data_IF_016724698833
#
_entry.id   IF_016724698833
#
_cell.length_a   1.000
_cell.length_b   1.000
_cell.length_c   1.000
_cell.angle_alpha   90.00
_cell.angle_beta   90.00
_cell.angle_gamma   90.00
#
_symmetry.space_group_name_H-M   'P 1'
#
loop_
_entity.id
_entity.type
_entity.pdbx_description
1 polymer ?
#
# COMPACT_ATOMS: atom_id res chain seq x y z
N UNK A 1 -0.74 2.41 -39.94
CA UNK A 1 -1.37 1.38 -38.80
C UNK A 1 0.21 1.04 -38.10
N UNK A 2 0.25 1.37 -36.76
CA UNK A 2 1.27 1.06 -36.19
C UNK A 2 0.55 -0.69 -35.93
N UNK A 3 1.53 -1.82 -36.20
CA UNK A 3 1.71 -2.95 -35.57
C UNK A 3 0.42 -3.43 -34.46
N UNK A 4 -0.62 -4.08 -33.70
CA UNK A 4 -0.97 -4.31 -32.48
C UNK A 4 0.05 -4.32 -31.40
N UNK A 5 0.14 -4.26 -30.79
CA UNK A 5 1.10 -4.44 -29.56
C UNK A 5 1.01 -5.87 -29.29
N UNK A 6 2.13 -6.63 -28.73
CA UNK A 6 2.42 -7.73 -28.29
C UNK A 6 2.03 -7.92 -26.70
N UNK A 7 0.84 -8.28 -25.51
CA UNK A 7 0.36 -8.34 -24.38
C UNK A 7 0.91 -9.43 -23.88
N UNK A 8 1.65 -9.25 -23.06
CA UNK A 8 2.05 -10.34 -21.85
C UNK A 8 1.09 -10.37 -20.52
N UNK A 9 0.75 -11.39 -20.05
CA UNK A 9 -0.34 -10.75 -18.85
C UNK A 9 0.51 -12.18 -17.91
N UNK A 10 1.49 -11.45 -16.69
CA UNK A 10 2.10 -12.10 -15.73
C UNK A 10 1.45 -12.26 -14.72
N UNK A 11 0.75 -13.05 -14.50
CA UNK A 11 -0.12 -13.18 -13.22
C UNK A 11 -0.19 -14.80 -12.65
N UNK A 12 -0.17 -15.05 -11.31
CA UNK A 12 -0.88 -16.06 -11.02
C UNK A 12 -2.07 -16.80 -11.53
N UNK A 13 -3.61 -15.72 -11.50
CA UNK A 13 -4.46 -16.02 -12.19
C UNK A 13 -4.83 -16.00 -13.29
N UNK A 14 -3.44 -15.97 -14.54
CA UNK A 14 -3.81 -15.90 -16.22
C UNK A 14 -5.13 -15.91 -16.86
N UNK A 15 -6.19 -17.09 -16.51
CA UNK A 15 -7.37 -17.04 -16.80
C UNK A 15 -8.22 -16.22 -16.85
N UNK A 16 -8.52 -15.49 -15.90
CA UNK A 16 -9.43 -14.86 -15.04
C UNK A 16 -8.95 -13.30 -15.49
N UNK A 17 -7.39 -13.02 -15.72
CA UNK A 17 -6.85 -11.95 -16.14
C UNK A 17 -7.62 -12.33 -17.76
N UNK A 18 -7.22 -13.18 -18.14
CA UNK A 18 -7.29 -13.03 -20.09
C UNK A 18 -8.91 -12.54 -20.44
N UNK A 19 -9.42 -13.33 -19.48
CA UNK A 19 -11.11 -13.30 -19.52
C UNK A 19 -11.64 -11.66 -19.44
N UNK A 20 -11.08 -11.18 -18.51
CA UNK A 20 -11.23 -9.52 -18.42
C UNK A 20 -10.55 -8.48 -19.59
N UNK A 21 -9.82 -9.07 -20.10
CA UNK A 21 -8.86 -8.44 -21.34
C UNK A 21 -9.75 -8.94 -22.40
N UNK A 22 -10.19 -10.08 -22.77
CA UNK A 22 -10.72 -9.93 -24.19
C UNK A 22 -12.19 -9.50 -23.96
N UNK A 23 -12.97 -9.12 -22.35
CA UNK A 23 -14.09 -8.33 -23.17
C UNK A 23 -14.17 -6.87 -23.80
N UNK A 24 -13.15 -6.20 -23.76
CA UNK A 24 -12.24 -4.87 -24.25
C UNK A 24 -11.47 -5.09 -25.79
N UNK A 25 -11.15 -6.22 -25.84
CA UNK A 25 -9.82 -6.45 -26.69
C UNK A 25 -9.58 -7.51 -27.22
N UNK A 26 -10.75 -8.17 -28.15
CA UNK A 26 -10.82 -9.74 -28.42
C UNK A 26 -9.94 -10.06 -29.80
N UNK A 27 -9.33 -9.00 -30.27
CA UNK A 27 -8.62 -9.08 -31.48
C UNK A 27 -7.32 -8.72 -31.53
N UNK A 28 -6.66 -9.14 -29.59
CA UNK A 28 -5.57 -8.76 -29.46
C UNK A 28 -4.33 -9.90 -29.25
N UNK A 29 -3.36 -10.10 -29.90
CA UNK A 29 -2.27 -10.92 -29.30
C UNK A 29 -1.92 -10.79 -27.86
N UNK A 30 -2.61 -11.77 -27.06
CA UNK A 30 -2.20 -11.91 -25.41
C UNK A 30 -1.76 -13.16 -25.20
N UNK A 31 -0.66 -13.14 -24.54
CA UNK A 31 0.04 -14.28 -24.05
C UNK A 31 0.32 -14.45 -22.29
N UNK A 32 -0.36 -15.41 -22.00
CA UNK A 32 -0.65 -16.10 -20.54
C UNK A 32 0.84 -16.54 -20.03
N UNK A 33 1.16 -16.03 -18.70
CA UNK A 33 2.33 -16.31 -18.16
C UNK A 33 2.50 -16.46 -16.37
N UNK A 34 2.34 -17.34 -15.50
CA UNK A 34 1.80 -17.64 -14.83
C UNK A 34 3.39 -18.22 -13.78
N UNK A 35 4.47 -17.92 -14.29
CA UNK A 35 6.12 -18.62 -13.98
C UNK A 35 6.71 -17.21 -14.03
N UNK A 36 7.64 -16.83 -12.75
CA UNK A 36 8.57 -15.89 -13.16
C UNK A 36 9.55 -16.49 -14.03
N UNK A 37 9.99 -17.84 -14.08
CA UNK A 37 10.82 -18.26 -14.76
C UNK A 37 11.26 -18.40 -16.29
N UNK A 38 9.53 -18.55 -16.67
CA UNK A 38 9.35 -18.54 -18.02
C UNK A 38 9.34 -17.29 -18.79
N UNK A 39 9.04 -16.17 -17.74
CA UNK A 39 8.52 -14.33 -18.27
C UNK A 39 9.86 -14.42 -19.64
N UNK A 40 10.97 -14.39 -18.69
CA UNK A 40 12.08 -14.03 -19.87
C UNK A 40 12.50 -14.52 -21.25
N UNK A 41 12.07 -16.01 -21.44
CA UNK A 41 11.98 -16.48 -22.63
C UNK A 41 10.70 -16.22 -23.29
N UNK A 42 9.48 -16.31 -22.28
CA UNK A 42 8.22 -15.83 -23.19
C UNK A 42 8.37 -14.62 -23.80
N UNK A 43 9.24 -13.11 -23.37
CA UNK A 43 9.43 -11.80 -23.65
C UNK A 43 10.18 -11.66 -25.10
N UNK A 44 10.99 -12.25 -24.90
CA UNK A 44 11.79 -12.55 -26.21
C UNK A 44 11.24 -13.49 -27.48
N UNK A 45 10.47 -14.23 -27.02
CA UNK A 45 9.80 -15.18 -28.42
C UNK A 45 8.73 -14.35 -28.85
N UNK A 46 8.45 -14.01 -28.08
CA UNK A 46 6.80 -13.20 -28.66
C UNK A 46 6.85 -11.33 -28.81
N UNK A 47 8.21 -11.34 -28.82
CA UNK A 47 8.87 -9.44 -28.76
C UNK A 47 8.02 -8.69 -27.79
N UNK A 48 7.67 -9.20 -26.59
CA UNK A 48 6.26 -8.12 -25.52
C UNK A 48 6.46 -6.61 -25.84
N UNK A 49 5.35 -5.72 -26.36
CA UNK A 49 5.74 -4.78 -25.82
C UNK A 49 5.24 -4.27 -24.68
N UNK A 50 3.87 -4.97 -24.75
CA UNK A 50 2.90 -4.48 -22.89
C UNK A 50 3.51 -5.88 -22.18
N UNK A 51 3.53 -5.13 -21.33
CA UNK A 51 3.52 -6.30 -19.66
C UNK A 51 2.63 -6.18 -18.96
N UNK A 52 1.44 -6.45 -18.30
CA UNK A 52 1.05 -6.97 -17.02
C UNK A 52 1.51 -7.47 -16.15
N UNK A 53 2.40 -6.99 -14.81
CA UNK A 53 2.68 -8.26 -13.92
C UNK A 53 2.47 -7.87 -12.75
N UNK A 54 2.07 -8.96 -11.87
CA UNK A 54 2.35 -9.01 -10.23
C UNK A 54 3.01 -9.69 -9.80
N UNK A 55 2.84 -9.54 -8.44
CA UNK A 55 4.24 -10.31 -7.71
C UNK A 55 2.98 -12.01 -6.85
N UNK A 56 3.86 -12.81 -7.45
CA UNK A 56 3.16 -13.53 -6.63
C UNK A 56 3.08 -14.02 -5.02
N UNK A 57 2.76 -14.61 -4.69
CA UNK A 57 2.74 -14.27 -3.10
C UNK A 57 3.86 -15.55 -2.44
N UNK A 58 4.75 -15.57 -1.62
CA UNK A 58 5.06 -16.44 -1.30
C UNK A 58 6.35 -16.70 -2.48
N UNK A 59 6.56 -16.42 -3.17
CA UNK A 59 7.59 -16.57 -4.54
C UNK A 59 8.49 -15.57 -4.59
N UNK A 60 9.79 -15.96 -4.12
CA UNK A 60 11.15 -15.10 -4.31
C UNK A 60 11.27 -15.00 -5.87
N UNK A 61 12.17 -13.86 -5.71
CA UNK A 61 12.57 -13.40 -7.40
C UNK A 61 12.22 -12.64 -8.16
N UNK A 62 11.30 -12.19 -7.96
CA UNK A 62 10.43 -11.12 -9.25
C UNK A 62 11.44 -11.02 -10.02
N UNK A 63 11.05 -11.41 -11.80
CA UNK A 63 12.09 -11.29 -12.59
C UNK A 63 12.00 -9.59 -13.11
N UNK A 64 12.31 -8.47 -12.41
CA UNK A 64 12.74 -7.38 -12.51
C UNK A 64 13.37 -6.77 -13.91
N UNK A 65 14.66 -7.65 -14.44
CA UNK A 65 15.44 -7.40 -15.53
C UNK A 65 15.36 -7.89 -16.57
N UNK A 66 14.10 -8.81 -16.51
CA UNK A 66 13.28 -8.96 -17.93
C UNK A 66 12.34 -8.07 -18.01
N UNK A 67 11.89 -7.65 -17.37
CA UNK A 67 11.25 -6.17 -17.68
C UNK A 67 11.95 -4.96 -17.73
N UNK A 68 12.73 -4.59 -16.69
CA UNK A 68 13.38 -3.13 -17.05
C UNK A 68 14.62 -3.03 -17.91
N UNK A 69 15.18 -4.31 -18.72
CA UNK A 69 16.25 -3.99 -19.67
C UNK A 69 15.80 -4.69 -20.90
N UNK A 70 14.67 -5.51 -20.67
CA UNK A 70 14.40 -5.98 -22.27
C UNK A 70 13.97 -4.62 -23.57
N UNK A 71 14.89 -4.92 -24.66
CA UNK A 71 14.85 -4.42 -25.68
C UNK A 71 13.30 -3.75 -25.96
N UNK A 72 12.63 -4.95 -25.98
CA UNK A 72 11.04 -5.10 -26.77
C UNK A 72 10.10 -4.57 -25.53
N UNK A 73 9.97 -4.63 -24.49
CA UNK A 73 9.11 -4.07 -23.71
C UNK A 73 9.17 -2.46 -23.82
N UNK A 74 7.92 -1.86 -23.96
CA UNK A 74 8.13 -0.33 -23.73
C UNK A 74 7.39 -0.11 -22.43
N UNK A 75 6.34 -0.53 -22.01
CA UNK A 75 4.71 -0.48 -20.99
C UNK A 75 4.93 -1.73 -20.35
N UNK A 76 4.87 -1.84 -18.80
CA UNK A 76 5.07 -2.04 -17.99
C UNK A 76 4.19 -1.66 -17.20
N UNK A 77 2.77 -2.73 -16.65
CA UNK A 77 1.64 -2.27 -15.93
C UNK A 77 2.04 -2.71 -14.64
N UNK A 78 1.76 -2.65 -13.63
CA UNK A 78 1.73 -3.09 -12.24
C UNK A 78 0.79 -3.45 -11.55
N UNK A 79 0.48 -4.44 -11.34
CA UNK A 79 -1.08 -5.32 -10.55
C UNK A 79 -1.32 -4.13 -9.39
N UNK A 80 -0.17 -4.00 -8.42
CA UNK A 80 -0.03 -3.50 -6.99
C UNK A 80 0.17 -1.54 -7.39
N UNK A 81 -0.16 -1.30 -6.10
CA UNK A 81 0.23 0.67 -6.27
C UNK A 81 1.96 0.34 -5.91
N UNK A 82 2.56 -0.27 -4.95
CA UNK A 82 4.17 -0.36 -5.00
C UNK A 82 4.50 -0.42 -6.02
N UNK A 83 5.40 -0.18 -6.43
CA UNK A 83 6.76 -0.64 -7.61
C UNK A 83 8.10 -0.66 -7.41
N UNK A 84 8.28 -0.63 -5.92
CA UNK A 84 10.13 -0.53 -5.47
C UNK A 84 10.53 -2.00 -5.70
N UNK A 85 10.05 -2.83 -5.82
CA UNK A 85 10.52 -4.32 -6.37
C UNK A 85 11.26 -4.39 -7.88
N UNK A 86 10.88 -3.58 -8.79
CA UNK A 86 10.91 -2.89 -10.26
C UNK A 86 12.89 -2.29 -10.05
N UNK A 87 13.04 -1.65 -8.94
CA UNK A 87 14.29 -0.78 -8.53
C UNK A 87 14.29 0.42 -9.59
N UNK A 88 15.00 0.56 -9.97
CA UNK A 88 15.58 1.32 -11.47
C UNK A 88 15.41 1.16 -12.53
N UNK A 89 15.01 2.18 -13.45
CA UNK A 89 14.58 2.14 -14.82
C UNK A 89 15.04 3.30 -15.47
N UNK A 90 14.87 3.38 -16.76
CA UNK A 90 15.02 4.36 -17.54
C UNK A 90 13.53 4.87 -18.12
N UNK A 91 13.22 5.88 -17.52
CA UNK A 91 11.76 6.77 -17.90
C UNK A 91 11.83 6.90 -19.65
N UNK A 92 12.70 7.47 -20.12
CA UNK A 92 12.77 7.36 -21.43
C UNK A 92 12.58 6.41 -22.53
N UNK A 93 12.68 5.51 -21.87
CA UNK A 93 12.92 4.26 -22.43
C UNK A 93 11.50 3.24 -21.99
N UNK A 94 11.50 3.20 -21.05
CA UNK A 94 9.89 2.28 -20.36
C UNK A 94 9.11 2.96 -20.04
N UNK A 95 7.96 3.14 -20.02
CA UNK A 95 6.81 3.37 -18.95
C UNK A 95 6.50 2.72 -18.72
N UNK A 96 6.19 3.00 -16.77
CA UNK A 96 5.85 1.96 -15.78
C UNK A 96 4.33 2.64 -15.19
N UNK A 97 3.62 1.78 -15.19
CA UNK A 97 2.16 2.28 -14.49
C UNK A 97 1.67 1.43 -13.39
N UNK A 98 0.95 1.86 -12.20
CA UNK A 98 0.61 0.98 -11.02
C UNK A 98 -1.23 1.11 -11.10
N UNK A 99 -1.14 0.23 -10.24
CA UNK A 99 -2.84 0.12 -9.49
C UNK A 99 -3.29 1.29 -8.54
N UNK A 100 -2.70 1.98 -8.34
CA UNK A 100 -2.98 2.91 -7.02
C UNK A 100 -4.61 3.48 -7.50
N UNK A 101 -5.02 2.99 -6.16
CA UNK A 101 -6.40 3.46 -6.20
C UNK A 101 -7.25 1.90 -6.31
N UNK A 102 -6.93 1.01 -6.97
CA UNK A 102 -7.44 -0.09 -6.76
C UNK A 102 -7.97 -0.66 -5.14
N UNK A 103 -6.69 -0.57 -4.48
CA UNK A 103 -6.95 -0.71 -2.78
C UNK A 103 -7.65 -0.38 -2.05
N UNK A 104 -7.70 1.46 -2.32
CA UNK A 104 -7.76 2.44 -1.81
C UNK A 104 -8.47 2.49 -0.32
N UNK A 105 -10.10 1.67 -1.09
CA UNK A 105 -11.05 1.36 -0.56
C UNK A 105 -10.90 0.59 1.16
N UNK A 106 -10.48 -0.50 0.39
CA UNK A 106 -9.91 -1.52 1.64
C UNK A 106 -9.29 -0.93 2.90
N UNK A 107 -7.91 -0.76 2.58
CA UNK A 107 -7.01 0.15 2.98
C UNK A 107 -7.48 0.89 3.84
N UNK A 108 -8.31 1.55 3.66
CA UNK A 108 -9.22 2.50 4.50
C UNK A 108 -9.84 1.41 5.50
N UNK A 109 -10.64 1.03 4.84
CA UNK A 109 -11.43 0.32 5.78
C UNK A 109 -10.54 -0.72 7.04
N UNK A 110 -9.38 -1.45 6.63
CA UNK A 110 -8.28 -1.59 7.32
C UNK A 110 -8.13 -0.62 8.27
N UNK A 111 -7.70 0.47 8.20
CA UNK A 111 -6.98 1.78 9.03
C UNK A 111 -8.11 1.96 9.92
N UNK A 112 -9.74 1.77 9.46
CA UNK A 112 -10.75 2.26 10.18
C UNK A 112 -11.01 1.05 11.31
N UNK A 113 -11.06 0.15 10.92
CA UNK A 113 -11.12 -1.19 11.59
C UNK A 113 -10.07 -1.42 12.94
N UNK A 114 -9.28 -0.78 12.49
CA UNK A 114 -7.35 -0.73 13.24
C UNK A 114 -7.97 0.20 14.48
N UNK A 115 -8.38 1.59 14.42
CA UNK A 115 -8.94 2.30 14.68
C UNK A 115 -9.66 1.80 15.59
N UNK A 116 -10.91 1.45 15.22
CA UNK A 116 -12.43 0.67 16.00
C UNK A 116 -11.69 -0.52 16.82
N UNK A 117 -10.66 -1.06 16.65
CA UNK A 117 -10.18 -2.24 17.54
C UNK A 117 -9.38 -1.43 18.77
N UNK A 118 -8.97 -0.44 18.94
CA UNK A 118 -7.79 -0.06 19.56
C UNK A 118 -9.16 0.72 20.91
N UNK A 119 -9.77 1.88 20.04
CA UNK A 119 -10.64 2.40 20.81
C UNK A 119 -11.62 1.45 21.54
N UNK A 120 -12.07 0.37 20.97
CA UNK A 120 -13.58 -0.41 21.92
C UNK A 120 -12.64 -1.78 22.78
N UNK A 121 -11.11 -1.61 22.78
CA UNK A 121 -10.46 -2.59 23.68
C UNK A 121 -11.04 -4.29 22.75
N UNK A 122 -10.99 -4.42 21.52
CA UNK A 122 -11.80 -5.72 21.26
C UNK A 122 -10.57 -6.66 20.96
N UNK A 123 -9.61 -6.44 21.07
CA UNK A 123 -8.52 -7.18 21.45
C UNK A 123 -8.53 -8.12 22.88
N UNK A 124 -8.49 -7.26 23.56
CA UNK A 124 -8.82 -7.55 25.36
C UNK A 124 -10.12 -8.03 25.66
N UNK A 125 -10.97 -7.41 25.29
CA UNK A 125 -12.43 -8.37 25.13
C UNK A 125 -12.54 -9.76 24.55
N UNK A 126 -11.61 -10.08 23.44
CA UNK A 126 -11.22 -11.41 22.88
C UNK A 126 -10.54 -12.30 24.14
N UNK A 127 -8.87 -11.78 24.72
CA UNK A 127 -8.49 -12.20 25.25
C UNK A 127 -9.52 -12.34 27.06
N UNK A 128 -10.12 -11.50 27.26
CA UNK A 128 -11.11 -12.39 28.51
C UNK A 128 -12.31 -12.78 28.18
N UNK A 129 -13.17 -13.34 27.22
CA UNK A 129 -13.66 -13.86 26.78
C UNK A 129 -13.42 -15.62 26.48
N UNK A 130 -12.01 -15.46 25.72
CA UNK A 130 -10.92 -17.33 26.40
C UNK A 130 -10.79 -17.47 27.39
N UNK A 131 -10.33 -16.14 28.58
CA UNK A 131 -9.92 -16.37 30.09
C UNK A 131 -11.71 -16.70 30.65
N UNK A 132 -12.78 -16.44 29.97
CA UNK A 132 -13.99 -16.55 30.72
C UNK A 132 -14.61 -15.48 31.73
N UNK A 133 -13.61 -14.65 31.57
CA UNK A 133 -13.91 -13.51 32.73
C UNK A 133 -15.12 -12.22 32.11
N UNK A 134 -15.58 -11.99 32.97
CA UNK A 134 -17.06 -10.96 33.00
C UNK A 134 -16.94 -10.18 33.37
N UNK A 135 -16.81 -9.08 32.64
CA UNK A 135 -16.55 -7.75 33.66
C UNK A 135 -15.17 -7.26 33.04
N UNK A 136 -15.12 -5.97 33.80
CA UNK A 136 -13.95 -4.80 32.95
C UNK A 136 -13.82 -4.48 32.05
N UNK A 137 -12.75 -3.41 31.76
CA UNK A 137 -12.75 -2.99 29.88
C UNK A 137 -13.70 -1.46 30.29
N UNK A 138 -12.46 -0.53 29.49
CA UNK A 138 -13.70 0.67 29.55
C UNK A 138 -13.24 0.92 27.76
N UNK A 139 -14.12 1.17 27.14
CA UNK A 139 -14.23 1.64 25.67
C UNK A 139 -14.71 3.13 25.72
N UNK A 140 -13.68 3.56 24.74
CA UNK A 140 -13.82 4.91 24.01
C UNK A 140 -14.44 5.28 22.69
N UNK A 141 -14.76 6.62 22.82
CA UNK A 141 -15.30 6.90 21.30
C UNK A 141 -14.58 6.80 20.16
N UNK A 142 -14.61 6.72 19.00
CA UNK A 142 -13.13 7.69 17.88
C UNK A 142 -13.72 8.89 17.21
N UNK A 143 -15.41 9.13 17.78
CA UNK A 143 -15.40 10.45 17.53
C UNK A 143 -15.29 11.47 18.62
N UNK A 144 -14.76 13.07 17.68
CA UNK A 144 -14.07 13.82 18.25
C UNK A 144 -12.69 13.77 18.62
N UNK A 145 -11.88 12.70 18.18
CA UNK A 145 -10.50 11.88 18.21
C UNK A 145 -9.53 13.02 17.12
N UNK A 146 -8.52 12.78 16.86
CA UNK A 146 -7.25 13.30 16.10
C UNK A 146 -6.89 12.19 15.44
N UNK A 147 -6.99 12.15 14.20
CA UNK A 147 -6.21 11.20 13.10
C UNK A 147 -5.53 12.06 12.36
N UNK A 148 -3.94 11.58 12.17
CA UNK A 148 -2.72 12.09 11.38
C UNK A 148 -2.93 11.23 10.11
N UNK A 149 -3.26 11.55 9.29
CA UNK A 149 -2.99 10.52 8.09
C UNK A 149 -1.10 11.68 7.10
N UNK A 150 -0.47 10.40 7.07
CA UNK A 150 0.83 10.40 6.34
C UNK A 150 0.89 10.31 4.94
N UNK A 151 1.10 11.06 3.86
CA UNK A 151 0.54 10.35 2.78
C UNK A 151 -0.85 10.53 2.34
N UNK A 152 -1.02 11.53 1.40
CA UNK A 152 -2.11 12.11 0.94
C UNK A 152 -2.47 11.56 -0.72
N UNK A 153 -2.40 10.53 -1.09
CA UNK A 153 -2.79 9.92 -1.72
C UNK A 153 -4.12 9.45 -1.97
N UNK A 154 -4.26 8.62 -3.03
CA UNK A 154 -5.96 7.50 -3.10
C UNK A 154 -6.27 7.21 -1.72
N UNK A 155 -4.84 6.52 -1.37
CA UNK A 155 -5.44 5.70 -0.01
C UNK A 155 -5.80 6.57 1.21
N UNK A 156 -5.32 7.55 1.52
CA UNK A 156 -4.95 8.69 2.47
C UNK A 156 -6.45 9.62 2.53
N UNK A 157 -6.40 9.87 1.05
CA UNK A 157 -8.06 10.56 1.21
C UNK A 157 -8.77 9.37 1.08
N UNK A 158 -8.97 8.56 0.69
CA UNK A 158 -9.61 7.86 1.28
C UNK A 158 -10.21 6.94 2.93
N UNK A 159 -9.02 7.02 3.36
CA UNK A 159 -9.05 6.86 4.88
C UNK A 159 -9.55 8.23 5.52
N UNK A 160 -8.95 9.66 5.19
CA UNK A 160 -9.85 10.94 5.61
C UNK A 160 -10.98 10.79 5.31
N UNK A 161 -11.58 10.94 3.88
CA UNK A 161 -12.87 10.56 4.02
C UNK A 161 -13.79 9.54 5.11
N UNK A 162 -13.26 8.68 5.67
CA UNK A 162 -13.99 7.58 6.42
C UNK A 162 -13.99 8.20 7.66
N UNK A 163 -12.80 8.74 8.07
CA UNK A 163 -12.43 8.99 9.22
C UNK A 163 -13.27 10.67 9.82
N UNK A 164 -13.71 11.38 9.03
CA UNK A 164 -14.57 12.69 8.87
C UNK A 164 -15.78 12.02 9.15
N UNK A 165 -16.83 11.08 8.27
CA UNK A 165 -17.53 10.55 8.62
C UNK A 165 -17.68 9.90 9.90
N UNK A 166 -16.85 9.63 10.59
CA UNK A 166 -17.20 8.95 11.86
C UNK A 166 -16.84 10.18 12.70
N UNK A 167 -16.88 11.83 12.77
CA UNK A 167 -16.80 12.60 13.30
C UNK A 167 -15.58 12.68 14.07
N UNK A 168 -14.14 12.46 13.26
CA UNK A 168 -13.00 12.62 13.74
C UNK A 168 -12.39 14.09 13.36
N UNK A 169 -11.63 14.80 14.08
CA UNK A 169 -10.58 15.94 13.27
C UNK A 169 -9.36 15.25 12.51
N UNK A 170 -9.56 15.57 11.58
CA UNK A 170 -8.82 14.73 10.45
C UNK A 170 -7.47 16.02 10.23
N UNK A 171 -6.13 15.41 10.19
CA UNK A 171 -5.01 16.12 9.76
C UNK A 171 -4.42 15.36 8.60
N UNK A 172 -3.92 16.10 7.93
CA UNK A 172 -2.52 15.52 6.63
C UNK A 172 -1.56 15.99 6.03
N UNK A 173 -0.71 15.20 5.89
CA UNK A 173 0.84 15.52 5.97
C UNK A 173 0.96 15.18 4.43
N UNK A 174 1.52 16.01 3.36
CA UNK A 174 1.96 15.40 1.83
C UNK A 174 3.42 16.30 1.65
N UNK A 175 3.89 15.77 0.75
CA UNK A 175 4.97 16.55 0.32
C UNK A 175 4.88 17.76 -0.43
N UNK A 176 3.65 18.17 -0.79
CA UNK A 176 3.36 19.85 -1.61
C UNK A 176 2.02 19.92 -0.79
N UNK A 177 1.77 20.62 0.05
CA UNK A 177 0.99 21.04 1.36
C UNK A 177 -0.31 21.82 0.23
N UNK A 178 -1.57 20.94 -0.31
CA UNK A 178 -2.63 21.85 -0.71
C UNK A 178 -3.51 21.50 -0.10
N UNK A 179 -4.83 21.96 0.02
CA UNK A 179 -6.09 22.04 0.62
C UNK A 179 -6.89 20.68 -0.07
N UNK A 180 -7.34 19.35 0.48
CA UNK A 180 -7.93 18.16 0.10
C UNK A 180 -8.79 17.82 0.65
N UNK A 181 -9.79 17.62 -0.19
CA UNK A 181 -11.57 17.41 0.49
C UNK A 181 -11.25 15.98 1.31
N UNK A 182 -12.20 16.40 2.69
CA UNK A 182 -12.35 15.37 3.81
C UNK A 182 -11.21 15.68 4.65
N UNK A 183 -10.00 16.61 4.58
CA UNK A 183 -9.41 17.22 5.85
C UNK A 183 -9.25 18.52 6.18
N UNK A 184 -9.22 18.32 7.47
CA UNK A 184 -9.39 19.68 8.37
C UNK A 184 -8.36 20.66 8.36
N UNK A 185 -6.85 19.76 8.39
CA UNK A 185 -5.69 20.68 8.05
C UNK A 185 -4.66 19.95 7.37
N UNK A 186 -4.35 20.53 6.54
CA UNK A 186 -3.41 19.81 4.95
C UNK A 186 -2.26 20.62 5.66
N UNK A 187 -0.28 19.88 6.10
CA UNK A 187 0.47 20.09 5.92
C UNK A 187 1.81 19.87 4.93
N UNK A 188 3.05 20.45 4.97
CA UNK A 188 4.30 19.80 4.54
C UNK A 188 4.90 18.56 5.83
N UNK A 189 5.92 18.33 5.22
CA UNK A 189 6.33 17.03 6.02
C UNK A 189 7.17 17.90 7.03
N UNK A 190 7.95 19.12 7.42
CA UNK A 190 8.23 19.52 8.55
C UNK A 190 7.35 20.31 9.50
N UNK A 191 5.78 19.71 9.16
CA UNK A 191 4.86 20.00 10.58
C UNK A 191 4.89 18.45 11.04
N UNK A 192 5.52 17.39 11.02
CA UNK A 192 5.48 16.23 11.14
C UNK A 192 5.65 15.58 13.13
N UNK A 193 6.46 16.44 13.43
CA UNK A 193 6.65 16.45 14.83
C UNK A 193 5.58 16.99 15.88
N UNK A 194 5.47 18.57 15.19
CA UNK A 194 4.24 18.92 16.09
C UNK A 194 2.40 18.48 15.93
N UNK A 195 2.36 17.49 14.83
CA UNK A 195 1.45 17.02 14.57
C UNK A 195 0.80 15.42 15.03
N UNK A 196 2.47 14.94 15.02
CA UNK A 196 1.86 13.46 15.82
C UNK A 196 1.48 13.77 17.49
N UNK A 197 2.38 14.67 18.10
CA UNK A 197 2.15 15.18 19.04
C UNK A 197 -0.08 15.68 19.21
N UNK A 198 -0.22 16.01 18.45
CA UNK A 198 -1.48 16.22 18.34
C UNK A 198 -2.54 15.25 18.15
N UNK A 199 -2.33 14.27 17.18
CA UNK A 199 -2.98 12.87 16.87
C UNK A 199 -2.92 11.58 18.47
N UNK A 200 -4.58 11.32 17.76
CA UNK A 200 -4.80 10.07 19.05
C UNK A 200 -4.16 9.05 18.06
N UNK A 201 -4.77 8.81 16.55
CA UNK A 201 -4.14 8.13 15.84
C UNK A 201 -3.34 8.55 14.46
N UNK A 202 -1.69 7.86 14.17
CA UNK A 202 -0.96 7.91 13.05
C UNK A 202 -1.15 6.79 12.29
N UNK A 203 -1.47 7.29 10.71
CA UNK A 203 -1.73 6.31 10.04
C UNK A 203 -0.68 6.81 8.68
N UNK A 204 0.07 5.73 8.73
CA UNK A 204 1.25 5.89 7.30
C UNK A 204 0.30 5.47 5.79
N UNK A 205 0.63 6.18 4.94
CA UNK A 205 -0.07 5.56 3.87
C UNK A 205 1.24 6.19 2.43
N UNK A 206 2.56 6.79 3.07
CA UNK A 206 3.39 6.81 1.73
C UNK A 206 4.38 5.70 1.56
N UNK A 207 4.78 6.00 0.04
CA UNK A 207 5.77 5.02 -0.16
C UNK A 207 6.65 4.60 0.11
N UNK A 208 8.16 3.72 0.08
CA UNK A 208 9.03 3.66 0.82
C UNK A 208 9.70 4.49 -0.25
N UNK A 209 11.08 5.59 0.44
CA UNK A 209 11.65 6.68 -1.04
C UNK A 209 12.95 6.91 0.19
N UNK A 210 13.73 7.42 -0.08
CA UNK A 210 14.64 7.64 0.37
C UNK A 210 14.54 8.94 1.73
N UNK A 211 13.60 9.67 1.57
CA UNK A 211 12.85 10.66 2.13
C UNK A 211 11.63 10.30 2.92
N UNK A 212 11.33 8.64 2.97
CA UNK A 212 10.49 8.71 3.91
C UNK A 212 11.08 7.32 4.75
N UNK A 213 11.79 6.58 4.47
CA UNK A 213 12.75 5.62 4.63
C UNK A 213 13.11 6.50 6.08
N UNK A 214 12.30 5.47 7.24
CA UNK A 214 12.64 5.97 8.84
C UNK A 214 12.32 7.31 9.26
N UNK A 215 10.98 7.64 8.54
CA UNK A 215 9.95 9.04 8.69
C UNK A 215 9.36 9.20 10.28
N UNK A 216 8.99 7.69 10.61
CA UNK A 216 8.89 7.98 11.94
C UNK A 216 9.78 7.31 12.84
N UNK A 217 10.86 7.98 13.01
CA UNK A 217 11.95 8.26 14.12
C UNK A 217 11.83 7.73 15.87
N UNK A 218 12.73 8.17 16.50
CA UNK A 218 12.88 8.22 17.77
C UNK A 218 12.34 9.74 18.27
N UNK A 219 12.11 10.49 17.46
CA UNK A 219 11.79 12.12 17.67
C UNK A 219 10.73 11.89 17.50
N UNK A 220 9.72 11.49 16.89
CA UNK A 220 8.64 11.43 16.05
C UNK A 220 7.76 10.66 17.10
N UNK A 221 8.60 9.07 17.77
CA UNK A 221 7.43 8.30 18.71
C UNK A 221 7.62 9.41 20.06
N UNK A 222 8.57 10.03 20.28
CA UNK A 222 9.17 10.78 22.06
C UNK A 222 7.84 11.79 21.61
N UNK A 223 7.77 12.55 20.70
CA UNK A 223 6.44 13.97 19.75
C UNK A 223 5.12 13.28 20.17
N UNK A 224 4.95 11.76 20.37
CA UNK A 224 3.34 11.19 19.85
C UNK A 224 2.84 11.62 21.89
N UNK A 225 1.60 11.62 21.60
CA UNK A 225 0.60 11.40 22.86
C UNK A 225 1.01 9.59 23.41
N UNK A 226 0.77 8.86 25.02
CA UNK A 226 0.98 8.15 25.60
C UNK A 226 -0.21 7.61 24.76
N UNK A 227 -1.22 7.77 24.93
CA UNK A 227 -2.96 7.63 24.05
C UNK A 227 -2.28 7.09 22.88
N UNK A 228 -1.38 6.86 21.89
CA UNK A 228 -1.68 7.33 20.24
C UNK A 228 -1.50 5.76 19.87
N UNK A 229 -2.14 5.26 18.53
CA UNK A 229 -2.08 4.06 18.30
C UNK A 229 -1.55 4.50 16.80
N UNK A 230 -0.12 3.71 16.26
CA UNK A 230 0.35 4.20 15.20
C UNK A 230 -0.51 2.53 14.37
N UNK A 231 -0.72 3.24 13.04
CA UNK A 231 -1.49 2.21 12.06
C UNK A 231 -0.31 2.51 11.11
N UNK A 232 0.59 1.59 10.22
CA UNK A 232 0.78 1.12 8.92
C UNK A 232 0.84 0.22 7.94
N UNK A 233 0.21 1.17 7.06
CA UNK A 233 0.03 0.33 6.21
C UNK A 233 0.49 1.02 4.88
N UNK A 234 1.62 1.08 4.81
CA UNK A 234 3.10 2.01 3.86
C UNK A 234 3.42 1.37 3.22
N UNK A 235 4.75 0.76 3.11
CA UNK A 235 5.86 -0.04 3.38
C UNK A 235 6.66 -0.60 4.58
N UNK A 236 7.53 -1.46 4.90
CA UNK A 236 8.28 -1.80 6.08
C UNK A 236 9.78 -0.67 5.70
N UNK A 237 9.88 -0.30 6.45
CA UNK A 237 11.09 0.63 6.94
C UNK A 237 11.29 2.24 6.61
N UNK A 238 9.31 2.73 6.70
CA UNK A 238 9.11 3.90 6.87
C UNK A 238 8.95 3.95 8.02
N UNK A 239 8.51 3.53 8.47
CA UNK A 239 8.46 3.11 10.35
C UNK A 239 10.10 2.67 10.73
N UNK A 240 10.80 3.40 11.84
CA UNK A 240 11.65 2.92 12.37
C UNK A 240 11.65 1.73 13.25
N UNK A 241 11.98 0.76 13.19
CA UNK A 241 11.00 -0.28 13.59
C UNK A 241 11.94 -0.76 15.23
N UNK A 242 13.39 -0.16 15.08
CA UNK A 242 14.15 -0.25 16.94
C UNK A 242 12.90 1.08 17.61
N UNK A 243 13.36 2.24 16.80
CA UNK A 243 12.18 2.80 17.50
C UNK A 243 11.24 2.78 18.02
N UNK A 244 10.33 1.94 17.38
CA UNK A 244 8.68 1.41 17.29
C UNK A 244 8.96 0.49 18.89
N UNK A 245 9.88 0.03 18.39
CA UNK A 245 10.30 -1.53 19.86
C UNK A 245 10.27 -0.55 20.65
N UNK A 246 11.39 0.34 21.04
CA UNK A 246 11.73 1.00 22.20
C UNK A 246 10.60 2.07 22.79
N UNK A 247 9.54 2.15 21.95
CA UNK A 247 8.46 3.36 22.15
C UNK A 247 7.52 2.45 22.79
N UNK A 248 7.21 1.35 22.40
CA UNK A 248 6.30 -0.30 23.21
C UNK A 248 6.85 -0.59 24.32
N UNK A 249 8.16 -0.68 24.62
CA UNK A 249 8.99 -1.49 25.79
C UNK A 249 8.50 -0.10 26.73
N UNK A 250 8.60 1.36 26.35
CA UNK A 250 8.96 2.39 27.32
C UNK A 250 7.30 3.02 27.54
N UNK A 251 6.02 1.92 26.81
CA UNK A 251 5.14 2.39 27.29
C UNK A 251 4.75 3.85 26.28
N UNK A 252 5.58 4.44 25.46
CA UNK A 252 5.44 5.64 24.66
C UNK A 252 3.69 6.32 24.01
N UNK A 253 3.90 5.45 23.27
CA UNK A 253 2.59 4.92 22.81
C UNK A 253 1.52 3.71 23.28
N UNK A 254 0.45 3.63 23.17
CA UNK A 254 -0.88 3.20 23.08
C UNK A 254 -0.52 1.73 22.63
N UNK A 255 -0.22 1.65 21.14
CA UNK A 255 0.05 0.29 20.94
C UNK A 255 0.38 0.61 18.59
N UNK A 256 0.02 -0.25 18.14
CA UNK A 256 0.43 -0.50 16.82
C UNK A 256 -0.55 -1.47 16.10
N UNK A 257 -0.43 -1.21 14.79
CA UNK A 257 -1.57 -2.65 14.12
C UNK A 257 -0.90 -1.71 12.69
N UNK A 258 0.25 -3.28 12.48
CA UNK A 258 1.25 -2.80 10.97
C UNK A 258 0.71 -4.51 10.38
N UNK A 259 0.53 -3.57 9.08
CA UNK A 259 0.39 -4.85 8.23
C UNK A 259 1.58 -4.99 7.35
N UNK A 260 2.99 -4.60 7.41
CA UNK A 260 4.14 -3.96 6.50
C UNK A 260 5.01 -3.67 7.25
N UNK A 261 6.48 -5.00 7.39
CA UNK A 261 7.67 -4.71 8.10
C UNK A 261 8.87 -4.66 7.21
N UNK A 262 9.84 -4.37 7.72
CA UNK A 262 11.26 -3.91 7.43
C UNK A 262 12.00 -5.06 6.64
N UNK A 263 11.73 -6.51 7.20
CA UNK A 263 11.66 -8.22 6.79
C UNK A 263 10.41 -8.58 6.68
N UNK A 264 10.21 -9.02 5.51
CA UNK A 264 9.20 -9.63 5.02
C UNK A 264 9.07 -11.08 3.95
N UNK A 265 8.76 -11.97 4.46
CA UNK A 265 7.70 -12.68 5.81
C UNK A 265 8.42 -12.12 7.04
N UNK A 266 7.70 -11.51 8.12
CA UNK A 266 7.98 -11.39 9.55
C UNK A 266 8.70 -12.75 10.02
N UNK A 267 10.24 -12.65 10.52
CA UNK A 267 10.84 -13.95 11.15
C UNK A 267 9.71 -14.24 12.46
N UNK A 268 10.12 -15.94 12.57
CA UNK A 268 9.13 -16.03 13.98
C UNK A 268 9.60 -15.83 15.47
N UNK A 269 10.97 -15.43 15.21
CA UNK A 269 11.35 -14.80 16.60
C UNK A 269 11.57 -13.63 16.49
N UNK A 270 11.00 -12.84 16.03
CA UNK A 270 10.64 -11.01 16.16
C UNK A 270 10.25 -10.50 17.54
N UNK A 271 10.50 -10.03 18.02
CA UNK A 271 9.77 -9.42 18.89
C UNK A 271 8.37 -8.78 19.03
N UNK A 272 8.08 -8.28 18.03
CA UNK A 272 7.04 -7.76 17.18
C UNK A 272 5.46 -8.56 17.95
N UNK A 273 5.87 -10.33 17.75
CA UNK A 273 4.93 -11.16 17.95
C UNK A 273 4.74 -11.15 19.74
N UNK A 274 5.19 -10.82 20.32
CA UNK A 274 5.46 -10.71 21.87
C UNK A 274 4.51 -9.59 22.35
N UNK A 275 4.41 -8.91 21.94
CA UNK A 275 3.42 -7.65 22.63
C UNK A 275 1.75 -7.70 22.24
N UNK A 276 1.41 -7.52 23.05
CA UNK A 276 -0.11 -7.79 23.78
C UNK A 276 -1.08 -6.43 22.90
N UNK A 277 -0.29 -5.34 22.68
CA UNK A 277 -0.75 -3.95 22.51
C UNK A 277 -0.46 -4.02 20.72
N UNK A 278 0.10 -4.79 20.20
CA UNK A 278 0.65 -4.97 18.43
C UNK A 278 -0.18 -5.76 17.71
N UNK A 279 -0.77 -5.42 16.93
CA UNK A 279 -2.06 -6.14 15.62
C UNK A 279 -1.36 -6.29 14.44
N UNK A 280 -0.50 -7.53 13.76
CA UNK A 280 0.35 -7.78 12.75
C UNK A 280 -0.67 -8.50 12.08
N UNK A 281 -0.44 -7.90 10.57
CA UNK A 281 -1.30 -8.57 9.63
C UNK A 281 -0.25 -8.75 8.37
N UNK A 282 -0.27 -10.00 7.41
CA UNK A 282 0.79 -10.08 6.69
C UNK A 282 0.89 -9.36 5.30
N UNK A 283 1.02 -8.41 5.56
CA UNK A 283 0.80 -7.55 4.29
C UNK A 283 -0.42 -8.11 3.16
N UNK A 284 -1.50 -7.83 4.34
CA UNK A 284 -2.66 -8.13 3.41
C UNK A 284 -4.20 -7.28 3.29
N UNK A 285 -3.89 -6.45 4.11
CA UNK A 285 -4.59 -4.93 4.37
C UNK A 285 -5.38 -4.44 2.95
N UNK A 286 -4.62 -5.05 1.90
CA UNK A 286 -5.22 -4.57 0.45
C UNK A 286 -6.00 -5.29 0.04
N UNK A 287 -5.40 -7.04 0.15
CA UNK A 287 -5.90 -8.16 -0.66
C UNK A 287 -7.29 -8.32 -0.27
N UNK A 288 -8.38 -8.57 -1.34
CA UNK A 288 -9.77 -9.09 -1.19
C UNK A 288 -10.05 -9.73 -2.19
N UNK A 289 -11.86 -10.20 -2.31
CA UNK A 289 -12.03 -11.01 -3.34
C UNK A 289 -12.17 -9.50 -4.71
N UNK A 290 -11.82 -10.12 -5.76
CA UNK A 290 -11.47 -9.05 -6.56
C UNK A 290 -10.93 -7.83 -6.81
N UNK A 291 -9.89 -8.14 -6.22
CA UNK A 291 -8.93 -6.88 -6.10
C UNK A 291 -8.25 -6.94 -7.66
N UNK A 292 -8.09 -8.51 -7.89
CA UNK A 292 -6.93 -8.88 -9.18
C UNK A 292 -7.84 -8.21 -10.43
N UNK A 293 -9.17 -8.52 -10.67
CA UNK A 293 -10.32 -8.27 -11.80
C UNK A 293 -10.14 -6.90 -11.72
N UNK A 294 -10.27 -5.93 -10.48
CA UNK A 294 -10.05 -4.44 -10.78
C UNK A 294 -8.93 -4.15 -11.38
N UNK A 295 -7.46 -4.48 -10.95
CA UNK A 295 -6.36 -3.98 -10.84
C UNK A 295 -6.12 -4.58 -12.48
N UNK A 296 -6.35 -5.46 -13.27
CA UNK A 296 -6.62 -6.20 -14.61
C UNK A 296 -7.67 -4.64 -15.26
N UNK A 297 -8.75 -4.62 -14.55
CA UNK A 297 -9.93 -3.54 -15.89
C UNK A 297 -8.78 -2.15 -15.71
N UNK A 298 -8.38 -1.73 -14.63
CA UNK A 298 -7.31 -0.65 -14.90
C UNK A 298 -6.59 -0.85 -15.98
N UNK A 299 -5.75 -1.95 -15.92
CA UNK A 299 -4.71 -2.07 -17.08
C UNK A 299 -5.44 -1.91 -18.36
N UNK A 300 -6.04 -2.85 -18.78
CA UNK A 300 -7.34 -2.83 -20.00
C UNK A 300 -7.54 -1.52 -20.45
N UNK A 301 -8.00 -0.38 -19.49
CA UNK A 301 -8.42 0.79 -19.39
C UNK A 301 -7.10 1.80 -20.16
N UNK A 302 -5.83 1.52 -19.19
CA UNK A 302 -4.69 2.12 -20.18
C UNK A 302 -4.41 1.32 -21.21
N UNK A 303 -4.85 0.23 -21.17
CA UNK A 303 -4.45 -0.75 -22.82
C UNK A 303 -5.26 0.00 -23.72
N UNK A 304 -6.26 0.17 -23.71
CA UNK A 304 -7.35 1.20 -24.41
C UNK A 304 -6.78 2.76 -25.22
N UNK A 305 -6.02 2.99 -24.19
CA UNK A 305 -5.57 4.29 -23.64
C UNK A 305 -3.99 4.34 -24.63
N UNK A 306 -3.28 3.45 -24.64
CA UNK A 306 -1.70 2.95 -25.15
C UNK A 306 -2.42 2.80 -26.60
N UNK A 307 -3.09 1.60 -26.89
CA UNK A 307 -3.51 1.71 -28.21
C UNK A 307 -4.11 2.95 -29.48
N UNK A 308 -4.57 3.80 -28.43
CA UNK A 308 -4.65 5.44 -28.57
C UNK A 308 -3.53 6.38 -29.34
N UNK A 309 -2.64 5.98 -28.79
CA UNK A 309 -1.64 6.99 -28.36
C UNK A 309 -1.59 7.99 -27.35
N UNK A 310 -3.01 7.74 -27.08
CA UNK A 310 -3.66 8.57 -25.23
C UNK A 310 -2.64 8.45 -24.19
N UNK A 311 -2.42 9.46 -23.50
CA UNK A 311 -1.76 9.44 -22.32
C UNK A 311 -1.98 8.78 -21.61
N UNK A 312 -1.40 7.57 -20.34
CA UNK A 312 -1.60 6.26 -19.68
C UNK A 312 -1.74 7.06 -18.32
N UNK A 313 -2.91 6.49 -17.47
CA UNK A 313 -3.34 6.95 -16.10
C UNK A 313 -2.42 6.10 -14.59
N UNK A 314 -1.94 7.31 -14.00
CA UNK A 314 -1.09 6.37 -12.60
C UNK A 314 0.64 5.80 -13.50
N UNK A 315 0.82 6.82 -14.27
CA UNK A 315 2.49 6.83 -14.74
C UNK A 315 3.28 7.24 -13.40
N UNK A 316 3.75 6.07 -13.18
CA UNK A 316 5.16 6.05 -11.93
C UNK A 316 5.94 6.84 -12.36
N UNK A 317 6.99 8.36 -11.77
CA UNK A 317 8.26 8.47 -11.49
C UNK A 317 9.18 7.84 -10.93
N UNK A 318 9.66 7.37 -11.43
CA UNK A 318 10.54 6.28 -11.05
C UNK A 318 11.65 6.87 -9.50
N UNK A 319 11.90 8.38 -9.65
CA UNK A 319 12.29 9.57 -8.46
C UNK A 319 11.57 9.59 -7.22
N UNK A 320 10.17 9.58 -7.79
CA UNK A 320 8.92 10.02 -6.87
C UNK A 320 8.38 8.33 -5.87
N UNK A 321 8.54 7.24 -6.87
CA UNK A 321 7.56 5.96 -6.73
C UNK A 321 6.15 6.35 -6.88
N UNK A 322 5.63 6.79 -7.24
CA UNK A 322 4.08 6.86 -7.67
C UNK A 322 3.98 8.11 -8.70
#
# INVERSE_FOLDING_TARGET
MSAEPSVILHTDRPAAALAVLMETHPDLAVHACDSYAALPELIGRVAAEVVYSVRFDGTPRYPRLALVESATVKWVSIGGSGTDHLGHWDPARLTVTNSAGVASGMLAEYALGAMLSFSLDLRGFERRQQARIWGGGRVEPIEGKTVLIIGLGKTGEAVAKRAQAMGMLTLGIRARAKPTPSLDEVHGVDALLPLVGRADFIICCVPLLPTTRGLLDEAAFAAMKPSAVLIDISRGGVVDETALLQALDGNKIKGAALDVFATEPLPADHPLWGYGNVAITPHCAAVHDGWDIKSVRMFTDNLTRYRRGEPLENVVSPERGY
#
